data_IF_140947329994
#
_entry.id   IF_140947329994
#
_cell.length_a   1.000
_cell.length_b   1.000
_cell.length_c   1.000
_cell.angle_alpha   90.00
_cell.angle_beta   90.00
_cell.angle_gamma   90.00
#
_symmetry.space_group_name_H-M   'P 1'
#
loop_
_entity.id
_entity.type
_entity.pdbx_description
1 polymer ?
#
# COMPACT_ATOMS: atom_id res chain seq x y z
N UNK A 1 12.70 -12.20 -4.81
CA UNK A 1 11.06 -11.77 -3.93
C UNK A 1 11.03 -10.31 -4.28
N UNK A 2 9.91 -9.40 -4.30
CA UNK A 2 10.22 -7.92 -4.56
C UNK A 2 9.62 -7.32 -3.63
N UNK A 3 9.91 -6.49 -3.20
CA UNK A 3 9.37 -5.59 -1.69
C UNK A 3 9.14 -4.11 -2.44
N UNK A 4 7.54 -4.09 -2.42
CA UNK A 4 6.56 -2.47 -2.80
C UNK A 4 6.49 -1.76 -1.69
N UNK A 5 6.84 -0.76 -1.91
CA UNK A 5 6.95 0.64 -0.77
C UNK A 5 6.08 1.76 -1.34
N UNK A 6 5.18 1.81 -0.94
CA UNK A 6 4.01 2.76 -1.40
C UNK A 6 4.22 4.47 -0.24
N UNK A 7 4.61 5.20 -0.53
CA UNK A 7 4.38 6.44 0.35
C UNK A 7 3.01 7.03 -0.40
N UNK A 8 2.23 7.57 0.97
CA UNK A 8 1.57 7.93 1.03
C UNK A 8 0.65 9.40 1.67
N UNK A 9 0.72 10.61 1.37
CA UNK A 9 0.44 11.80 2.75
C UNK A 9 -1.12 12.25 2.16
N UNK A 10 -1.27 11.96 3.35
CA UNK A 10 -3.17 12.44 3.39
C UNK A 10 -3.38 13.52 4.22
N UNK A 11 -4.27 13.69 4.19
CA UNK A 11 -4.58 15.42 4.68
C UNK A 11 -5.02 15.00 6.19
N UNK A 12 -4.67 15.59 7.31
CA UNK A 12 -4.83 15.25 8.54
C UNK A 12 -5.89 14.90 9.40
N UNK A 13 -6.81 15.33 8.92
CA UNK A 13 -7.91 14.76 9.27
C UNK A 13 -8.71 14.12 8.98
N UNK A 14 -8.00 13.20 8.21
CA UNK A 14 -8.69 12.19 7.32
C UNK A 14 -7.59 10.97 7.17
N UNK A 15 -6.82 10.84 8.35
CA UNK A 15 -5.90 9.66 8.99
C UNK A 15 -6.86 8.96 8.84
N UNK A 16 -7.69 9.39 9.77
CA UNK A 16 -8.40 7.57 10.40
C UNK A 16 -9.52 7.27 8.97
N UNK A 17 -9.83 7.98 8.19
CA UNK A 17 -10.41 7.33 7.61
C UNK A 17 -9.70 6.16 6.56
N UNK A 18 -8.63 6.54 6.31
CA UNK A 18 -7.27 5.58 5.75
C UNK A 18 -6.91 4.61 6.53
N UNK A 19 -7.01 4.50 7.42
CA UNK A 19 -6.46 3.23 8.36
C UNK A 19 -7.77 2.47 8.41
N UNK A 20 -9.17 3.02 8.40
CA UNK A 20 -10.32 1.96 8.22
C UNK A 20 -10.34 1.25 7.09
N UNK A 21 -9.76 2.24 5.93
CA UNK A 21 -9.79 1.24 4.62
C UNK A 21 -8.87 0.52 4.74
N UNK A 22 -7.79 0.59 5.29
CA UNK A 22 -6.81 -0.50 4.85
C UNK A 22 -7.31 -1.78 6.16
N UNK A 23 -7.75 -1.55 7.46
CA UNK A 23 -7.94 -2.39 7.90
C UNK A 23 -9.12 -3.25 7.52
N UNK A 24 -10.11 -3.09 6.25
CA UNK A 24 -10.91 -3.69 5.77
C UNK A 24 -10.33 -4.19 4.92
N UNK A 25 -9.33 -3.84 4.18
CA UNK A 25 -8.52 -4.45 2.63
C UNK A 25 -7.45 -5.43 2.94
N UNK A 26 -6.71 -5.54 4.28
CA UNK A 26 -5.26 -5.61 4.14
C UNK A 26 -5.69 -7.33 3.86
N UNK A 27 -6.62 -7.98 4.28
CA UNK A 27 -6.51 -9.26 4.16
C UNK A 27 -7.06 -9.69 2.98
N UNK A 28 -7.56 -8.92 1.97
CA UNK A 28 -7.78 -8.85 0.43
C UNK A 28 -6.50 -9.01 -0.09
N UNK A 29 -6.06 -8.01 0.02
CA UNK A 29 -4.69 -7.99 -0.47
C UNK A 29 -4.01 -9.21 -0.65
N UNK A 30 -3.34 -9.55 0.93
CA UNK A 30 -3.02 -10.26 1.44
C UNK A 30 -3.40 -11.79 0.66
N UNK A 31 -4.17 -12.25 0.73
CA UNK A 31 -5.16 -13.12 -0.08
C UNK A 31 -4.52 -13.55 -1.49
N UNK A 32 -4.25 -12.27 -2.01
CA UNK A 32 -3.96 -12.19 -3.76
C UNK A 32 -2.50 -13.38 -3.85
N UNK A 33 -2.68 -13.52 -4.93
CA UNK A 33 -1.49 -14.90 -5.54
C UNK A 33 -0.42 -14.24 -5.55
N UNK A 34 0.80 -14.70 -4.53
CA UNK A 34 2.07 -14.38 -4.99
C UNK A 34 2.13 -13.25 -3.57
N UNK A 35 1.42 -12.70 -2.66
CA UNK A 35 1.27 -11.61 -1.87
C UNK A 35 1.84 -12.32 -0.63
N UNK A 36 3.36 -12.25 -0.34
CA UNK A 36 3.75 -12.71 1.28
C UNK A 36 3.50 -12.15 2.13
N UNK A 37 3.46 -10.64 2.25
CA UNK A 37 3.08 -9.76 3.47
C UNK A 37 2.76 -8.84 2.89
N UNK A 38 1.81 -7.92 3.96
CA UNK A 38 1.77 -6.23 3.74
C UNK A 38 1.23 -5.98 5.25
N UNK A 39 1.83 -4.50 5.15
CA UNK A 39 1.84 -4.17 6.38
C UNK A 39 1.62 -2.31 6.05
N UNK A 40 1.52 -1.71 7.55
CA UNK A 40 0.55 -0.09 7.30
C UNK A 40 2.20 0.41 7.70
N UNK A 41 2.72 1.32 7.86
CA UNK A 41 4.03 2.22 8.52
C UNK A 41 3.59 3.41 8.57
N UNK A 42 3.87 3.79 9.75
CA UNK A 42 3.24 5.57 9.67
C UNK A 42 4.55 6.26 10.18
N UNK A 43 4.71 7.41 9.49
CA UNK A 43 5.72 8.26 10.06
C UNK A 43 5.41 8.77 11.26
N UNK A 44 6.31 9.06 12.09
CA UNK A 44 6.90 9.23 13.56
C UNK A 44 6.20 10.93 13.35
N UNK A 45 6.59 11.22 12.31
CA UNK A 45 6.80 12.97 12.35
C UNK A 45 7.18 13.68 10.73
N UNK A 46 5.98 14.37 10.48
CA UNK A 46 4.69 14.11 10.38
C UNK A 46 3.76 12.76 10.87
N UNK A 47 2.72 12.67 11.06
CA UNK A 47 2.36 11.10 11.51
C UNK A 47 1.14 11.20 9.88
N UNK A 48 1.05 12.28 9.47
CA UNK A 48 -0.14 11.99 8.11
C UNK A 48 0.75 11.57 6.58
N UNK A 49 1.64 10.90 7.65
CA UNK A 49 2.34 10.17 5.80
C UNK A 49 2.73 8.73 6.41
N UNK A 50 2.24 7.90 5.54
CA UNK A 50 1.91 6.33 5.34
C UNK A 50 3.09 5.57 4.71
N UNK A 51 3.20 4.50 4.73
CA UNK A 51 3.86 3.63 3.90
C UNK A 51 3.45 1.83 3.89
N UNK A 52 2.48 1.51 2.54
CA UNK A 52 2.35 0.34 2.46
C UNK A 52 3.86 -0.55 2.32
N UNK A 53 4.10 -1.50 3.32
CA UNK A 53 5.14 -2.36 3.06
C UNK A 53 4.60 -3.63 2.60
N UNK A 54 5.15 -3.97 1.08
CA UNK A 54 4.69 -5.96 0.51
C UNK A 54 5.35 -6.29 0.27
N UNK A 55 5.61 -7.60 0.46
CA UNK A 55 6.47 -8.13 -0.41
C UNK A 55 5.40 -9.58 -1.27
N UNK A 56 6.31 -9.80 -2.48
CA UNK A 56 5.56 -10.12 -3.71
C UNK A 56 6.33 -11.27 -3.98
N UNK A 57 5.96 -12.59 -4.05
CA UNK A 57 6.64 -13.76 -5.10
C UNK A 57 7.52 -13.22 -6.19
N UNK A 58 6.68 -12.33 -7.29
CA UNK A 58 7.44 -12.00 -8.11
C UNK A 58 6.65 -10.58 -8.83
N UNK A 59 7.18 -10.10 -9.80
CA UNK A 59 6.40 -8.81 -10.35
C UNK A 59 5.21 -9.23 -11.24
N UNK A 60 4.88 -10.10 -11.85
CA UNK A 60 3.83 -10.53 -12.47
C UNK A 60 2.56 -10.51 -11.35
N UNK A 61 2.81 -11.42 -10.36
CA UNK A 61 1.89 -11.13 -9.21
C UNK A 61 1.61 -9.80 -8.66
N UNK A 62 2.65 -8.99 -8.74
CA UNK A 62 2.30 -7.79 -8.18
C UNK A 62 1.31 -6.73 -9.42
N UNK A 63 1.71 -7.08 -10.29
CA UNK A 63 1.06 -6.37 -11.49
C UNK A 63 0.03 -6.98 -11.52
N UNK A 64 -0.43 -8.16 -11.56
CA UNK A 64 -1.90 -8.19 -11.68
C UNK A 64 -2.70 -8.63 -10.31
N UNK A 65 -2.38 -7.98 -9.41
CA UNK A 65 -2.74 -7.22 -8.12
C UNK A 65 -3.23 -5.67 -8.36
N UNK A 66 -2.50 -5.26 -9.12
CA UNK A 66 -2.30 -3.59 -9.70
C UNK A 66 -3.72 -3.38 -10.35
N UNK A 67 -3.88 -4.75 -11.08
CA UNK A 67 -4.99 -4.61 -12.25
C UNK A 67 -6.23 -4.99 -11.78
N UNK A 68 -6.51 -5.59 -10.50
CA UNK A 68 -7.39 -5.97 -10.49
C UNK A 68 -8.59 -5.35 -9.49
N UNK A 69 -10.10 -5.56 -9.28
CA UNK A 69 -11.12 -4.81 -9.59
C UNK A 69 -11.05 -4.26 -7.66
N UNK A 70 -10.38 -5.05 -6.78
CA UNK A 70 -10.14 -5.11 -5.33
C UNK A 70 -9.06 -3.65 -5.28
N UNK A 71 -7.47 -4.00 -6.11
CA UNK A 71 -6.82 -2.85 -6.27
C UNK A 71 -7.47 -1.07 -6.97
N UNK A 72 -8.55 -1.26 -7.78
CA UNK A 72 -9.01 -0.06 -7.87
C UNK A 72 -10.06 0.30 -6.99
N UNK A 73 -10.69 -0.56 -5.97
CA UNK A 73 -11.66 -0.23 -5.25
C UNK A 73 -10.81 0.51 -4.33
N UNK A 74 -10.18 -0.21 -3.91
CA UNK A 74 -9.13 0.54 -2.49
C UNK A 74 -8.79 1.88 -2.76
N UNK A 75 -7.96 1.90 -3.77
CA UNK A 75 -7.18 2.79 -4.49
C UNK A 75 -8.12 4.28 -4.98
N UNK A 76 -9.22 4.25 -5.23
CA UNK A 76 -10.15 5.19 -5.37
C UNK A 76 -11.12 5.56 -4.13
N UNK A 77 -11.22 5.15 -3.50
CA UNK A 77 -11.27 5.17 -2.23
C UNK A 77 -9.95 5.81 -1.31
N UNK A 78 -8.94 5.48 -1.75
CA UNK A 78 -7.85 6.27 -0.53
C UNK A 78 -7.75 7.50 -1.13
N UNK A 79 -7.53 7.71 -2.91
CA UNK A 79 -6.61 8.67 -3.33
C UNK A 79 -7.35 10.36 -3.24
N UNK A 80 -8.67 9.57 -3.15
CA UNK A 80 -9.59 11.36 -2.59
C UNK A 80 -8.76 11.95 -0.93
N UNK A 81 -8.36 11.11 -0.31
CA UNK A 81 -7.79 11.37 0.92
C UNK A 81 -6.45 12.28 0.70
N UNK A 82 -5.73 11.93 -0.28
CA UNK A 82 -4.51 12.47 -0.42
C UNK A 82 -4.24 14.42 -0.40
N UNK A 83 -3.28 14.60 0.34
CA UNK A 83 -2.88 16.06 0.29
C UNK A 83 -1.81 16.45 -0.58
N UNK A 84 -0.79 15.22 -0.72
CA UNK A 84 0.47 14.76 -1.97
C UNK A 84 0.42 14.34 -2.83
N UNK A 85 0.86 14.29 -3.63
CA UNK A 85 1.31 13.11 -4.85
C UNK A 85 1.91 11.81 -3.66
N UNK A 86 1.11 10.40 -4.43
CA UNK A 86 1.57 9.10 -3.72
C UNK A 86 2.98 8.82 -4.39
N UNK A 87 4.44 8.06 -4.06
CA UNK A 87 4.94 7.82 -4.64
C UNK A 87 5.56 6.23 -4.68
N UNK A 88 5.93 5.67 -5.17
CA UNK A 88 5.83 4.49 -5.41
C UNK A 88 7.23 3.53 -6.09
N UNK A 89 7.45 2.52 -5.26
CA UNK A 89 8.74 2.20 -5.41
C UNK A 89 8.46 0.12 -5.24
N UNK A 90 9.19 -0.49 -6.35
CA UNK A 90 9.78 -2.00 -6.07
C UNK A 90 11.11 -2.41 -5.83
N UNK A 91 11.22 -2.84 -5.29
CA UNK A 91 12.88 -3.16 -4.88
C UNK A 91 13.20 -4.66 -4.79
N UNK A 92 14.69 -5.28 -4.90
CA UNK A 92 14.98 -6.43 -4.51
C UNK A 92 15.82 -6.37 -3.23
N UNK A 93 15.83 -7.15 -2.69
CA UNK A 93 17.08 -8.08 -1.61
C UNK A 93 17.96 -7.85 -2.27
N UNK A 94 19.40 -7.10 -1.70
CA UNK A 94 20.37 -6.85 -2.52
C UNK A 94 21.24 -8.43 -1.36
N UNK A 95 20.96 -9.16 -0.80
CA UNK A 95 21.63 -10.20 -0.04
C UNK A 95 23.12 -9.60 0.84
N UNK A 96 22.88 -7.85 1.13
CA UNK A 96 23.85 -7.34 1.54
C UNK A 96 23.38 -6.96 3.17
#
# INVERSE_FOLDING_TARGET
>A
MITRIVKMTFIAEKTSDFIGIFEESKHLIRGFKGCKSVKLLRQTNPTNTFFTYSTWESEADLENYRKSDTFKTVWERTKVLFCDKPQAWSTIDTDL
#
